data_IF_848063106373
#
_entry.id   IF_848063106373
#
_cell.length_a   1.000
_cell.length_b   1.000
_cell.length_c   1.000
_cell.angle_alpha   90.00
_cell.angle_beta   90.00
_cell.angle_gamma   90.00
#
_symmetry.space_group_name_H-M   'P 1'
#
loop_
_entity.id
_entity.type
_entity.pdbx_description
1 polymer ?
#
# COMPACT_ATOMS: atom_id res chain seq x y z
N UNK A 1 -2.99 12.71 -5.06
CA UNK A 1 -2.05 12.51 -4.04
C UNK A 1 -0.65 12.67 -4.71
N UNK A 2 0.01 13.11 -4.72
CA UNK A 2 1.34 13.82 -5.10
C UNK A 2 2.47 12.40 -4.29
N UNK A 3 3.43 12.09 -5.20
CA UNK A 3 4.03 11.53 -4.72
C UNK A 3 4.46 10.26 -3.50
N UNK A 4 2.94 9.41 -3.68
CA UNK A 4 2.90 8.76 -2.75
C UNK A 4 3.34 7.41 -3.21
N UNK A 5 3.84 7.28 -4.40
CA UNK A 5 4.38 5.63 -5.03
C UNK A 5 6.11 5.48 -4.72
N UNK A 6 6.63 6.70 -3.71
CA UNK A 6 7.57 6.93 -3.41
C UNK A 6 7.95 6.38 -1.66
N UNK A 7 7.01 6.17 -1.49
CA UNK A 7 6.59 6.51 0.48
C UNK A 7 6.46 4.85 0.73
N UNK A 8 7.41 4.91 2.37
CA UNK A 8 7.25 3.49 3.23
C UNK A 8 5.68 3.83 4.25
N UNK A 9 5.43 3.28 3.26
CA UNK A 9 3.56 3.22 4.40
C UNK A 9 3.78 2.52 5.51
N UNK A 10 3.96 2.97 6.80
CA UNK A 10 4.02 2.37 8.01
C UNK A 10 2.54 2.16 8.48
N UNK A 11 2.62 1.13 9.51
CA UNK A 11 1.14 0.87 10.13
C UNK A 11 0.48 1.90 11.04
N UNK A 12 1.48 2.85 10.98
CA UNK A 12 0.96 4.47 11.95
C UNK A 12 0.37 5.21 10.48
N UNK A 13 0.81 5.27 9.79
CA UNK A 13 0.54 5.74 8.13
C UNK A 13 -0.78 5.82 7.86
N UNK A 14 -0.96 4.51 8.21
CA UNK A 14 -1.75 3.29 7.26
C UNK A 14 -2.97 3.64 8.52
N UNK A 15 -2.81 3.40 9.70
CA UNK A 15 -3.85 4.03 10.52
C UNK A 15 -4.64 5.08 10.41
N UNK A 16 -3.38 6.10 10.28
CA UNK A 16 -3.67 7.53 9.86
C UNK A 16 -4.64 8.13 8.66
N UNK A 17 -4.23 7.24 7.95
CA UNK A 17 -4.92 7.27 6.08
C UNK A 17 -6.50 6.59 6.38
N UNK A 18 -6.60 5.75 7.10
CA UNK A 18 -7.79 4.97 7.16
C UNK A 18 -9.01 6.37 8.42
N UNK A 19 -8.20 6.50 9.35
CA UNK A 19 -9.21 7.67 10.10
C UNK A 19 -9.24 9.09 9.44
N UNK A 20 -8.28 9.38 8.27
CA UNK A 20 -9.00 10.57 7.41
C UNK A 20 -10.19 10.12 6.19
N UNK A 21 -10.00 8.58 6.31
CA UNK A 21 -10.99 8.40 5.02
C UNK A 21 -12.22 8.48 5.71
N UNK A 22 -12.24 7.66 7.06
CA UNK A 22 -13.91 7.58 7.95
C UNK A 22 -14.37 9.42 8.25
N UNK A 23 -13.24 9.92 8.62
CA UNK A 23 -13.71 11.50 8.69
C UNK A 23 -14.08 12.16 7.63
N UNK A 24 -13.66 12.01 6.51
CA UNK A 24 -14.53 11.81 5.38
C UNK A 24 -15.74 12.02 5.43
N UNK A 25 -15.42 10.25 5.11
CA UNK A 25 -17.38 9.74 5.04
C UNK A 25 -18.20 10.37 5.61
N UNK A 26 -17.87 10.37 7.11
CA UNK A 26 -18.69 10.74 7.96
C UNK A 26 -19.40 12.26 7.89
N UNK A 27 -18.49 13.23 7.32
CA UNK A 27 -18.56 14.33 6.89
C UNK A 27 -19.11 14.35 5.71
N UNK A 28 -19.55 13.44 4.76
CA UNK A 28 -20.22 13.63 3.46
C UNK A 28 -21.59 12.78 3.53
N UNK A 29 -21.54 12.34 4.49
CA UNK A 29 -22.81 11.60 4.93
C UNK A 29 -24.02 12.43 6.39
N UNK A 30 -23.00 13.11 6.26
CA UNK A 30 -23.83 13.97 8.03
C UNK A 30 -24.11 13.22 8.89
N UNK A 31 -23.06 12.36 9.17
CA UNK A 31 -23.53 11.05 10.67
C UNK A 31 -22.97 12.08 11.35
N UNK A 32 -24.24 12.31 12.27
CA UNK A 32 -23.13 13.09 14.10
C UNK A 32 -22.44 12.13 14.85
N UNK A 33 -21.38 12.41 15.49
CA UNK A 33 -20.85 11.94 16.51
C UNK A 33 -21.75 11.39 17.31
N UNK A 34 -23.21 11.58 17.74
CA UNK A 34 -24.60 10.99 18.76
C UNK A 34 -24.56 9.77 18.41
N UNK A 35 -24.59 9.73 16.74
CA UNK A 35 -24.91 8.22 16.31
C UNK A 35 -24.11 6.86 16.52
N UNK A 36 -22.80 7.20 16.95
CA UNK A 36 -22.23 6.09 17.02
C UNK A 36 -22.31 5.03 16.16
N UNK A 37 -22.23 5.33 15.40
CA UNK A 37 -22.28 4.55 14.14
C UNK A 37 -20.50 3.97 14.17
N UNK A 38 -20.43 2.23 13.94
CA UNK A 38 -19.30 1.79 13.82
C UNK A 38 -19.01 2.51 12.86
N UNK A 39 -17.41 1.43 12.30
CA UNK A 39 -16.52 2.12 10.28
C UNK A 39 -17.43 1.58 9.93
N UNK A 40 -17.30 0.26 10.01
CA UNK A 40 -17.99 -0.67 8.87
C UNK A 40 -19.49 -0.53 8.30
N UNK A 41 -20.27 0.20 9.49
CA UNK A 41 -21.81 0.50 9.01
C UNK A 41 -21.11 1.76 8.00
N UNK A 42 -20.60 2.77 8.29
CA UNK A 42 -20.21 3.85 8.00
C UNK A 42 -19.66 3.42 6.16
N UNK A 43 -19.07 2.71 6.27
CA UNK A 43 -18.73 2.13 4.98
C UNK A 43 -19.66 1.52 4.05
N UNK A 44 -20.57 0.69 4.43
CA UNK A 44 -21.99 0.22 3.83
C UNK A 44 -22.72 1.10 3.56
N UNK A 45 -23.01 2.09 4.44
CA UNK A 45 -24.19 3.14 4.05
C UNK A 45 -23.67 4.10 2.50
N UNK A 46 -21.85 4.38 2.54
CA UNK A 46 -21.33 4.94 1.48
C UNK A 46 -21.38 4.14 0.14
N UNK A 47 -21.43 2.43 0.19
CA UNK A 47 -21.22 2.29 -0.60
C UNK A 47 -19.84 1.98 -1.15
N UNK A 48 -19.18 1.63 -0.43
CA UNK A 48 -17.77 2.22 -0.32
C UNK A 48 -16.93 1.12 0.66
N UNK A 49 -16.04 0.75 -0.01
CA UNK A 49 -14.60 -0.17 0.58
C UNK A 49 -13.74 0.86 1.17
N UNK A 50 -12.98 0.27 1.81
CA UNK A 50 -11.49 1.32 1.91
C UNK A 50 -10.57 1.79 0.71
N UNK A 51 -10.97 2.95 -0.05
CA UNK A 51 -10.81 3.08 -1.65
C UNK A 51 -8.85 3.90 -1.32
N UNK A 52 -8.75 4.58 -0.48
CA UNK A 52 -7.93 5.61 -0.42
C UNK A 52 -6.24 4.57 -0.17
N UNK A 53 -6.34 3.58 0.63
CA UNK A 53 -4.81 2.41 0.95
C UNK A 53 -4.87 2.08 0.08
N UNK A 54 -5.74 1.24 -0.92
CA UNK A 54 -5.72 0.29 -1.85
C UNK A 54 -5.49 1.05 -2.91
N UNK A 55 -6.11 2.61 -3.03
CA UNK A 55 -5.14 3.87 -4.51
C UNK A 55 -3.52 3.73 -4.20
N UNK A 56 -3.00 4.18 -3.08
CA UNK A 56 -1.87 4.17 -2.96
C UNK A 56 -1.32 3.11 -3.28
N UNK A 57 -1.49 2.32 -2.71
CA UNK A 57 -1.09 0.50 -2.53
C UNK A 57 -0.63 0.13 -4.20
N UNK A 58 -1.67 0.43 -5.03
CA UNK A 58 -1.99 0.19 -6.63
C UNK A 58 -1.27 1.06 -7.61
N UNK A 59 -0.80 2.10 -6.67
CA UNK A 59 0.43 3.21 -7.92
C UNK A 59 1.75 2.99 -7.10
N UNK A 60 2.19 2.61 -5.63
CA UNK A 60 2.84 1.80 -5.52
C UNK A 60 3.46 0.92 -6.17
N UNK A 61 3.18 -0.02 -6.22
CA UNK A 61 3.15 -1.57 -6.91
C UNK A 61 3.48 -1.42 -8.22
N UNK A 62 2.48 -0.55 -9.17
CA UNK A 62 2.82 -0.31 -10.05
C UNK A 62 4.03 0.50 -10.71
N UNK A 63 4.59 1.75 -9.95
CA UNK A 63 5.64 2.20 -10.07
C UNK A 63 6.86 1.31 -9.24
N UNK A 64 6.60 0.47 -8.21
CA UNK A 64 7.59 -0.55 -8.18
C UNK A 64 7.88 -1.47 -9.46
N UNK A 65 7.19 -2.14 -9.86
CA UNK A 65 7.19 -2.65 -11.26
C UNK A 65 7.89 -2.29 -12.11
N UNK A 66 7.68 -0.98 -12.44
CA UNK A 66 8.27 0.04 -13.39
C UNK A 66 10.32 -0.02 -13.17
N UNK A 67 10.33 0.52 -12.06
CA UNK A 67 11.13 0.40 -11.42
C UNK A 67 12.45 -0.36 -11.96
N UNK A 68 11.98 -1.65 -11.02
CA UNK A 68 12.32 -3.14 -11.14
C UNK A 68 12.72 -3.45 -12.16
N UNK A 69 11.83 -3.03 -13.59
CA UNK A 69 12.07 -3.41 -15.36
C UNK A 69 13.09 -2.87 -15.64
N UNK A 70 12.94 -1.67 -15.87
CA UNK A 70 14.10 -0.79 -15.74
C UNK A 70 15.75 -0.45 -15.01
N UNK A 71 16.00 -1.56 -14.65
CA UNK A 71 17.73 -2.28 -14.40
C UNK A 71 18.36 -0.90 -13.86
N UNK A 72 17.72 -0.08 -13.03
CA UNK A 72 18.86 1.45 -12.58
C UNK A 72 18.89 1.31 -11.16
N UNK A 73 19.53 2.43 -10.70
CA UNK A 73 20.42 2.67 -9.78
C UNK A 73 19.00 2.33 -8.89
N UNK A 74 17.49 3.10 -9.14
CA UNK A 74 16.51 3.28 -8.73
C UNK A 74 16.06 1.85 -8.01
N UNK A 75 16.59 0.38 -8.78
CA UNK A 75 16.40 -0.66 -8.21
C UNK A 75 16.77 -0.61 -6.45
N UNK A 76 17.90 -0.45 -6.75
CA UNK A 76 18.80 -0.62 -5.05
C UNK A 76 18.18 0.56 -3.91
N UNK A 77 18.27 1.15 -4.24
CA UNK A 77 17.04 2.54 -3.47
C UNK A 77 15.81 2.04 -2.98
N UNK A 78 14.70 1.76 -4.14
CA UNK A 78 13.56 1.15 -3.69
C UNK A 78 13.43 -0.33 -2.93
N UNK A 79 14.87 -1.58 -3.12
CA UNK A 79 14.76 -2.48 -2.56
C UNK A 79 15.34 -2.51 -1.19
N UNK A 80 16.26 -1.50 -0.94
CA UNK A 80 16.86 -1.49 0.27
C UNK A 80 17.86 -2.69 0.63
N UNK A 81 18.17 -3.22 -0.61
CA UNK A 81 19.27 -4.02 -0.48
C UNK A 81 20.70 -3.79 -1.17
N UNK A 82 21.22 -3.05 0.03
CA UNK A 82 22.54 -2.18 0.06
C UNK A 82 23.35 -3.41 0.46
N UNK A 83 24.51 -3.55 0.11
CA UNK A 83 26.15 -3.78 1.01
C UNK A 83 26.22 -2.80 2.54
N UNK A 84 26.55 -3.73 3.52
CA UNK A 84 26.59 -2.98 4.33
C UNK A 84 26.10 -3.23 5.85
N UNK A 85 26.30 -3.26 7.02
CA UNK A 85 26.24 -3.25 8.27
C UNK A 85 25.02 -2.20 8.46
N UNK A 86 23.60 -3.01 8.91
CA UNK A 86 22.65 -2.29 9.53
C UNK A 86 23.14 -1.69 10.98
N UNK A 87 22.11 -0.65 11.03
CA UNK A 87 21.93 0.12 12.60
C UNK A 87 21.56 -0.61 13.35
N UNK A 88 22.03 -0.84 14.52
CA UNK A 88 21.99 -1.15 16.19
C UNK A 88 20.40 -0.50 16.28
N UNK A 89 19.67 -1.33 16.74
CA UNK A 89 17.92 -0.82 17.16
C UNK A 89 17.28 -1.91 15.84
N UNK A 90 16.10 -1.05 16.31
CA UNK A 90 14.33 -1.59 15.64
C UNK A 90 14.79 -0.95 14.52
N UNK A 91 14.67 -2.50 13.07
CA UNK A 91 14.83 -2.12 11.46
C UNK A 91 13.75 -1.35 11.35
N UNK A 92 13.90 -0.38 9.86
CA UNK A 92 13.40 0.49 9.54
C UNK A 92 12.08 -0.81 8.96
N UNK A 93 11.08 0.06 8.28
CA UNK A 93 10.10 -1.24 7.71
C UNK A 93 10.39 -0.48 5.88
N UNK A 94 10.82 -1.71 5.23
CA UNK A 94 10.70 -0.88 3.86
C UNK A 94 10.06 -1.01 2.96
N UNK A 95 9.80 0.09 2.35
CA UNK A 95 8.53 0.01 1.10
C UNK A 95 8.32 -1.21 0.11
N UNK A 96 9.28 -2.31 0.17
CA UNK A 96 9.05 -3.56 -0.64
C UNK A 96 8.19 -4.22 0.49
N UNK A 97 8.71 -4.59 1.77
CA UNK A 97 8.32 -5.08 2.72
C UNK A 97 6.19 -4.87 3.04
N UNK A 98 6.33 -3.68 3.07
CA UNK A 98 4.71 -3.20 2.93
C UNK A 98 3.97 -3.75 1.60
N UNK A 99 4.83 -3.82 0.30
CA UNK A 99 4.27 -4.48 -0.95
C UNK A 99 4.03 -5.83 -0.79
N UNK A 100 5.38 -6.61 0.00
CA UNK A 100 4.89 -8.28 -0.30
C UNK A 100 3.62 -8.08 0.53
N UNK A 101 3.45 -7.44 1.70
CA UNK A 101 2.34 -7.75 2.94
C UNK A 101 0.76 -8.19 1.88
N UNK A 102 0.82 -7.07 1.17
CA UNK A 102 -0.06 -6.44 0.16
C UNK A 102 -0.61 -7.04 -0.65
N UNK A 103 0.23 -7.58 -1.43
CA UNK A 103 0.52 -8.69 -2.31
C UNK A 103 0.30 -9.85 -1.75
N UNK A 104 0.47 -10.30 -0.78
CA UNK A 104 0.42 -11.41 0.15
C UNK A 104 1.45 -12.86 -0.91
N UNK A 105 3.04 -12.03 -1.27
CA UNK A 105 3.49 -12.36 -1.86
C UNK A 105 4.45 -13.13 -0.34
N UNK A 106 5.01 -14.22 -1.16
CA UNK A 106 5.49 -14.78 0.53
C UNK A 106 6.61 -14.35 0.77
N UNK A 107 7.51 -13.74 -0.35
CA UNK A 107 8.66 -13.25 0.19
C UNK A 107 9.35 -11.83 -0.59
N UNK A 108 9.96 -11.01 -0.17
CA UNK A 108 10.47 -9.75 -0.91
C UNK A 108 11.07 -10.59 -2.36
N UNK A 109 11.53 -11.18 -2.60
CA UNK A 109 12.51 -11.59 -3.89
C UNK A 109 11.40 -12.27 -4.87
N UNK A 110 10.65 -13.01 -4.52
CA UNK A 110 9.06 -13.95 -4.95
C UNK A 110 8.60 -12.31 -5.89
N UNK A 111 8.28 -11.51 -5.03
CA UNK A 111 7.45 -10.49 -5.44
C UNK A 111 8.93 -9.44 -6.72
N UNK A 112 9.64 -9.32 -6.29
CA UNK A 112 11.16 -8.85 -7.55
C UNK A 112 10.69 -9.42 -8.56
N UNK A 113 10.83 -11.04 -8.51
CA UNK A 113 10.85 -12.06 -9.54
C UNK A 113 10.02 -11.65 -10.63
N UNK A 114 8.47 -11.58 -9.59
CA UNK A 114 7.26 -11.55 -10.07
C UNK A 114 6.76 -10.20 -10.84
N UNK A 115 7.87 -9.25 -10.76
CA UNK A 115 8.06 -7.87 -11.68
C UNK A 115 8.58 -8.12 -13.00
N UNK A 116 9.39 -9.15 -13.39
CA UNK A 116 9.39 -9.39 -14.67
C UNK A 116 8.30 -9.77 -15.59
N UNK A 117 7.40 -10.27 -15.14
CA UNK A 117 6.60 -10.64 -15.88
C UNK A 117 5.38 -9.60 -15.95
N UNK A 118 5.18 -8.89 -16.56
CA UNK A 118 3.92 -8.06 -16.68
C UNK A 118 2.68 -8.50 -16.80
N UNK A 119 2.46 -9.15 -17.43
CA UNK A 119 1.22 -9.93 -17.08
C UNK A 119 0.75 -10.33 -15.69
N UNK A 120 1.98 -11.29 -15.10
CA UNK A 120 1.94 -12.08 -14.03
C UNK A 120 1.47 -10.60 -12.90
N UNK A 121 2.29 -9.86 -13.00
CA UNK A 121 2.43 -8.42 -11.75
C UNK A 121 1.22 -7.67 -12.28
N UNK A 122 0.37 -7.21 -13.19
CA UNK A 122 -1.23 -7.15 -13.48
C UNK A 122 -1.92 -7.65 -12.88
N UNK A 123 -1.83 -8.59 -12.65
CA UNK A 123 -3.06 -9.92 -11.91
C UNK A 123 -2.78 -9.62 -10.85
N UNK A 124 -1.29 -9.63 -10.25
CA UNK A 124 -1.42 -9.89 -8.92
C UNK A 124 -1.76 -8.44 -8.08
N UNK A 125 -1.62 -7.12 -8.70
CA UNK A 125 -2.16 -6.12 -8.51
C UNK A 125 -3.55 -5.91 -8.50
N UNK A 126 -3.95 -6.65 -9.60
CA UNK A 126 -5.75 -6.37 -10.04
C UNK A 126 -6.69 -7.20 -8.66
N UNK A 127 -6.10 -8.70 -8.22
CA UNK A 127 -6.54 -9.70 -6.85
C UNK A 127 -6.04 -8.91 -5.76
N UNK A 128 -4.87 -7.81 -5.90
CA UNK A 128 -4.85 -7.32 -4.51
C UNK A 128 -5.97 -6.14 -3.84
N UNK A 129 -6.29 -5.43 -5.32
CA UNK A 129 -6.99 -4.37 -5.20
C UNK A 129 -8.59 -4.74 -5.41
N UNK A 130 -9.19 -6.12 -5.64
CA UNK A 130 -10.56 -6.56 -5.52
C UNK A 130 -10.29 -7.49 -3.66
N UNK A 131 -9.32 -7.20 -3.15
CA UNK A 131 -9.51 -8.12 -2.03
C UNK A 131 -9.58 -7.11 -0.95
N UNK A 132 -9.17 -6.02 -1.13
CA UNK A 132 -9.38 -4.61 -0.20
C UNK A 132 -10.87 -4.09 -0.61
N UNK A 133 -11.60 -4.31 -1.61
CA UNK A 133 -12.90 -4.10 -1.95
C UNK A 133 -14.10 -4.91 -1.22
#
# INVERSE_FOLDING_TARGET
MYGCEAWTVSKQTQKKLEATEMWFLRRMLRISWTAKKTNDTVLEEAHTARLLISKIRKRQATFFGHVMRREGLENLVTTGMLEGKRSRGKQREKHIEGLTDWLKAGKSLEAIEATKDRKKWRTMIANAVKQGT
#
